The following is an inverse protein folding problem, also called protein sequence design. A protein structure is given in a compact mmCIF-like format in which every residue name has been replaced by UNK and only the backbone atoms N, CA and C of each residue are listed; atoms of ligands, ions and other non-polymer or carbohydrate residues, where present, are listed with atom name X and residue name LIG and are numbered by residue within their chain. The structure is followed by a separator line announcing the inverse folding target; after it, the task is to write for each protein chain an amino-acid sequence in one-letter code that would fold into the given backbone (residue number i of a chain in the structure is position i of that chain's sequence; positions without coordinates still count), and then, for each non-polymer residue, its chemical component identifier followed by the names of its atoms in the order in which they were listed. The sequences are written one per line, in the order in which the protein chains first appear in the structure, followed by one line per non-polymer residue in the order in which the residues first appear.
data_IF_474365240718
#
_entry.id   IF_474365240718
#
_cell.length_a   1.000
_cell.length_b   1.000
_cell.length_c   1.000
_cell.angle_alpha   90.00
_cell.angle_beta   90.00
_cell.angle_gamma   90.00
#
_symmetry.space_group_name_H-M   'P 1'
#
loop_
_entity.id
_entity.type
_entity.pdbx_description
1 polymer ?
#
# COMPACT_ATOMS: atom_id res chain seq x y z
N UNK A 1 39.53 10.10 5.43
CA UNK A 1 39.74 8.64 5.19
C UNK A 1 39.67 8.49 4.16
N UNK A 2 40.89 8.26 3.00
CA UNK A 2 41.37 8.28 1.71
C UNK A 2 40.67 7.24 1.10
N UNK A 3 39.43 7.53 0.31
CA UNK A 3 38.93 6.93 -0.48
C UNK A 3 39.50 6.42 -1.35
N UNK A 4 39.96 5.76 -1.99
CA UNK A 4 40.92 5.25 -3.37
C UNK A 4 39.97 5.67 -4.71
N UNK A 5 40.12 6.27 -5.75
CA UNK A 5 39.63 6.48 -6.84
C UNK A 5 39.17 5.27 -7.78
N UNK A 6 39.53 3.67 -7.22
CA UNK A 6 38.88 2.57 -7.63
C UNK A 6 37.62 2.63 -7.04
N UNK A 7 38.02 2.78 -5.74
CA UNK A 7 36.72 2.31 -4.78
C UNK A 7 35.42 3.51 -5.18
N UNK A 8 35.85 4.73 -5.58
CA UNK A 8 34.67 5.61 -6.01
C UNK A 8 34.03 5.24 -7.58
N UNK A 9 34.95 4.81 -8.18
CA UNK A 9 33.75 4.14 -9.42
C UNK A 9 33.58 3.26 -9.13
N UNK A 10 33.72 2.16 -8.20
CA UNK A 10 32.90 0.81 -7.93
C UNK A 10 31.90 1.30 -7.15
N UNK A 11 31.73 1.98 -6.43
CA UNK A 11 30.93 2.96 -5.24
C UNK A 11 29.74 3.32 -6.37
N UNK A 12 30.23 4.03 -7.54
CA UNK A 12 29.33 4.80 -8.32
C UNK A 12 28.51 3.85 -9.14
N UNK A 13 28.99 2.49 -9.87
CA UNK A 13 28.58 1.37 -10.84
C UNK A 13 27.95 1.10 -9.63
N UNK A 14 27.71 0.87 -8.16
CA UNK A 14 26.86 0.03 -7.41
C UNK A 14 25.90 0.85 -7.60
N UNK A 15 26.01 1.81 -7.11
CA UNK A 15 24.54 2.79 -7.42
C UNK A 15 24.56 2.41 -8.59
N UNK A 16 24.46 3.13 -9.49
CA UNK A 16 23.67 2.35 -11.06
C UNK A 16 23.59 1.42 -10.80
N UNK A 17 23.94 0.22 -10.58
CA UNK A 17 23.33 -1.15 -10.78
C UNK A 17 22.03 -1.26 -9.68
N UNK A 18 22.26 -0.61 -8.65
CA UNK A 18 21.20 -0.95 -7.58
C UNK A 18 20.25 0.03 -7.38
N UNK A 19 19.72 1.03 -9.11
CA UNK A 19 18.44 1.26 -9.12
C UNK A 19 17.78 0.62 -10.68
N UNK A 20 16.61 0.04 -10.13
CA UNK A 20 15.86 -0.41 -11.17
C UNK A 20 15.20 0.48 -11.48
N UNK A 21 14.51 0.53 -12.67
CA UNK A 21 14.30 1.92 -13.46
C UNK A 21 12.79 2.10 -13.10
N UNK A 22 11.96 0.34 -12.95
CA UNK A 22 10.54 0.26 -12.64
C UNK A 22 10.66 0.87 -10.84
N UNK A 23 10.58 2.05 -10.46
CA UNK A 23 9.58 2.31 -9.32
C UNK A 23 9.35 0.85 -8.51
N UNK A 24 9.73 0.35 -7.63
CA UNK A 24 9.61 -0.70 -6.41
C UNK A 24 8.23 0.00 -5.53
N UNK A 25 7.70 1.48 -5.62
CA UNK A 25 6.95 1.55 -4.50
C UNK A 25 5.79 2.82 -5.42
N UNK A 26 4.42 2.34 -4.77
CA UNK A 26 3.10 3.00 -5.28
C UNK A 26 2.44 3.46 -4.55
N UNK A 27 2.43 4.39 -3.78
CA UNK A 27 1.53 5.08 -3.06
C UNK A 27 -0.30 5.14 -3.45
N UNK A 28 -1.20 4.71 -3.49
CA UNK A 28 -2.21 4.92 -3.63
C UNK A 28 -2.98 5.48 -2.50
N UNK A 29 -3.11 6.85 -2.77
CA UNK A 29 -3.80 7.59 -2.00
C UNK A 29 -5.72 7.71 -2.57
N UNK A 30 -6.63 7.77 -1.30
CA UNK A 30 -7.99 7.72 -1.70
C UNK A 30 -8.23 8.82 -0.68
N UNK A 31 -9.29 9.22 -1.32
CA UNK A 31 -10.60 10.08 -0.37
C UNK A 31 -11.92 9.86 -0.56
N UNK A 32 -12.91 10.40 -0.09
CA UNK A 32 -14.03 9.13 0.35
C UNK A 32 -14.58 10.00 1.55
N UNK A 33 -16.65 9.57 1.85
CA UNK A 33 -17.01 9.82 2.99
C UNK A 33 -17.40 8.56 3.86
N UNK A 34 -17.06 8.75 4.99
CA UNK A 34 -17.89 7.36 5.68
C UNK A 34 -19.48 7.28 5.38
N UNK A 35 -19.88 6.38 5.02
CA UNK A 35 -20.98 5.74 4.68
C UNK A 35 -21.85 5.10 5.40
N UNK A 36 -21.07 4.47 6.55
CA UNK A 36 -21.54 3.24 7.23
C UNK A 36 -20.80 3.16 8.73
N UNK A 37 -21.44 3.66 9.99
CA UNK A 37 -20.86 3.02 11.34
C UNK A 37 -21.17 1.68 11.95
N UNK A 38 -20.75 0.91 12.43
CA UNK A 38 -21.64 -0.64 12.87
C UNK A 38 -20.86 -0.51 14.13
N UNK A 39 -21.06 -0.64 15.35
CA UNK A 39 -20.87 -1.21 16.69
C UNK A 39 -21.87 -2.54 17.19
N UNK A 40 -20.63 -3.35 16.99
CA UNK A 40 -20.83 -4.98 16.99
C UNK A 40 -21.05 -5.35 18.80
N UNK A 41 -20.22 -4.61 19.44
CA UNK A 41 -19.85 -4.78 20.74
C UNK A 41 -19.60 -2.96 21.34
N UNK A 42 -18.99 -2.92 22.09
CA UNK A 42 -18.67 -1.62 22.89
C UNK A 42 -18.79 -1.02 21.42
N UNK A 43 -19.34 0.71 22.05
CA UNK A 43 -19.16 1.52 20.85
C UNK A 43 -17.76 1.94 21.10
N UNK A 44 -17.22 2.06 20.30
CA UNK A 44 -15.84 2.70 19.76
C UNK A 44 -15.89 3.67 18.82
N UNK A 45 -16.44 4.17 17.53
CA UNK A 45 -17.17 5.14 16.74
C UNK A 45 -18.21 5.82 17.04
N UNK A 46 -18.23 6.91 17.31
CA UNK A 46 -19.77 7.20 17.48
C UNK A 46 -20.41 7.74 16.21
N UNK A 47 -21.93 7.11 15.43
CA UNK A 47 -22.15 7.12 14.09
C UNK A 47 -22.63 8.47 13.81
N UNK A 48 -22.96 9.36 14.90
CA UNK A 48 -23.71 10.93 14.96
C UNK A 48 -22.49 11.84 14.41
N UNK A 49 -21.48 11.63 14.74
CA UNK A 49 -20.15 12.52 14.73
C UNK A 49 -19.62 12.16 13.04
N UNK A 50 -19.54 10.80 12.97
CA UNK A 50 -18.94 10.53 11.66
C UNK A 50 -19.75 10.71 10.54
N UNK A 51 -21.01 10.01 10.27
CA UNK A 51 -21.47 9.34 9.46
C UNK A 51 -21.40 11.49 8.55
N UNK A 52 -21.09 11.09 7.09
CA UNK A 52 -20.45 12.21 6.08
C UNK A 52 -19.38 12.46 6.20
N UNK A 53 -18.79 12.24 7.31
CA UNK A 53 -17.09 13.14 7.53
C UNK A 53 -16.75 12.54 6.24
N UNK A 54 -15.07 13.63 6.12
CA UNK A 54 -14.82 13.38 5.04
C UNK A 54 -13.49 11.95 5.62
N UNK A 55 -13.23 11.03 4.49
CA UNK A 55 -12.30 9.91 4.26
C UNK A 55 -11.19 10.05 3.64
N UNK A 56 -9.96 10.34 4.31
CA UNK A 56 -8.68 10.59 3.03
C UNK A 56 -8.08 9.31 3.93
N UNK A 57 -6.73 8.67 3.26
CA UNK A 57 -6.29 7.57 3.02
C UNK A 57 -4.68 7.29 1.81
N UNK A 58 -4.15 6.03 2.54
CA UNK A 58 -3.33 6.15 1.95
C UNK A 58 -2.34 4.62 1.78
N UNK A 59 -2.80 3.77 0.81
CA UNK A 59 -1.86 2.19 0.95
C UNK A 59 -0.59 2.04 -0.29
N UNK A 60 0.64 2.02 0.34
CA UNK A 60 1.85 2.23 0.01
C UNK A 60 2.00 0.86 -0.19
N UNK A 61 2.81 0.36 -1.43
CA UNK A 61 2.84 -0.86 -1.72
C UNK A 61 4.15 -0.96 -2.59
N UNK A 62 5.18 -2.54 -1.87
CA UNK A 62 6.33 -2.94 -3.20
C UNK A 62 5.72 -3.31 -4.48
N UNK A 63 5.92 -3.00 -5.37
CA UNK A 63 5.86 -3.46 -6.75
C UNK A 63 6.70 -4.12 -7.09
N UNK A 64 8.21 -4.13 -6.63
CA UNK A 64 9.42 -4.89 -7.36
C UNK A 64 9.15 -6.20 -7.46
N UNK A 65 8.64 -7.36 -7.08
CA UNK A 65 8.38 -8.43 -7.10
C UNK A 65 7.67 -8.63 -8.58
N UNK A 66 7.58 -9.93 -8.93
CA UNK A 66 6.23 -10.35 -9.83
C UNK A 66 5.07 -10.95 -8.76
N UNK A 67 3.91 -10.62 -9.53
CA UNK A 67 2.69 -11.07 -8.69
C UNK A 67 2.32 -12.76 -8.81
N UNK A 68 2.52 -13.32 -7.63
CA UNK A 68 2.57 -14.47 -7.20
C UNK A 68 0.80 -15.00 -6.99
N UNK A 69 -0.23 -14.30 -7.06
CA UNK A 69 -1.32 -14.40 -7.19
C UNK A 69 -2.00 -15.49 -7.65
N UNK A 70 -3.17 -16.55 -7.23
CA UNK A 70 -3.91 -17.17 -7.68
C UNK A 70 -5.12 -16.38 -8.61
N UNK A 71 -5.57 -17.43 -9.78
CA UNK A 71 -6.05 -16.74 -10.89
C UNK A 71 -7.57 -17.22 -10.67
N UNK A 72 -8.60 -16.36 -10.13
CA UNK A 72 -9.92 -16.73 -10.32
C UNK A 72 -10.84 -16.36 -11.52
N UNK A 73 -11.79 -16.96 -11.85
CA UNK A 73 -12.97 -16.75 -12.73
C UNK A 73 -14.22 -17.20 -12.39
N UNK A 74 -14.62 -15.89 -12.72
CA UNK A 74 -16.17 -15.87 -12.64
C UNK A 74 -16.48 -15.21 -14.16
N UNK A 75 -18.11 -15.51 -14.11
CA UNK A 75 -19.15 -15.43 -15.38
C UNK A 75 -18.72 -14.27 -15.92
N UNK A 76 -18.24 -12.62 -15.10
CA UNK A 76 -17.98 -11.51 -15.27
C UNK A 76 -17.27 -10.82 -15.12
N UNK A 77 -15.95 -11.48 -14.40
CA UNK A 77 -14.85 -11.48 -13.60
C UNK A 77 -13.93 -12.12 -14.34
N UNK A 78 -12.46 -11.76 -14.25
CA UNK A 78 -11.24 -12.65 -13.99
C UNK A 78 -10.23 -11.67 -12.55
N UNK A 79 -9.94 -12.21 -11.77
CA UNK A 79 -9.58 -11.79 -10.66
C UNK A 79 -7.73 -12.26 -10.05
N UNK A 80 -6.82 -11.42 -9.73
CA UNK A 80 -5.57 -12.55 -8.86
C UNK A 80 -5.89 -11.87 -7.96
N UNK A 81 -5.68 -12.91 -6.85
CA UNK A 81 -5.75 -12.84 -5.54
C UNK A 81 -4.21 -12.99 -5.16
N UNK A 82 -3.45 -12.00 -4.49
CA UNK A 82 -1.94 -11.91 -3.80
C UNK A 82 -2.36 -11.89 -2.08
N UNK A 83 -1.77 -12.72 -1.65
CA UNK A 83 -1.66 -12.76 -0.54
C UNK A 83 0.11 -12.42 0.09
N UNK A 84 1.19 -12.63 -0.81
CA UNK A 84 2.26 -12.71 -0.86
C UNK A 84 2.64 -11.18 -0.17
N UNK A 85 2.24 -9.88 -0.57
CA UNK A 85 2.77 -8.59 -0.49
C UNK A 85 1.85 -7.97 0.50
N UNK A 86 2.78 -7.65 1.09
CA UNK A 86 2.48 -6.52 2.11
C UNK A 86 2.37 -5.28 1.66
N UNK A 87 1.31 -4.39 1.88
CA UNK A 87 1.42 -3.07 2.10
C UNK A 87 2.87 -2.66 2.64
N UNK A 88 3.44 -1.75 2.24
CA UNK A 88 4.57 -1.28 3.51
C UNK A 88 3.85 -0.54 4.55
N UNK A 89 2.57 0.46 4.15
CA UNK A 89 2.23 1.23 5.32
C UNK A 89 0.74 1.03 4.43
N UNK A 90 0.03 1.55 5.75
CA UNK A 90 -1.51 1.66 4.98
C UNK A 90 -1.95 2.71 6.68
N UNK A 91 -2.72 4.07 6.12
CA UNK A 91 -3.43 5.12 6.77
C UNK A 91 -4.70 5.35 6.26
N UNK A 92 -5.62 5.63 7.33
CA UNK A 92 -7.29 6.15 7.17
C UNK A 92 -7.46 7.33 8.51
N UNK A 93 -8.03 8.79 7.79
CA UNK A 93 -8.36 9.80 8.69
C UNK A 93 -9.48 10.05 8.40
N UNK A 94 -10.22 10.42 9.44
CA UNK A 94 -11.34 10.72 9.64
C UNK A 94 -11.87 11.48 10.48
N UNK A 95 -12.63 11.90 10.67
CA UNK A 95 -13.12 13.35 11.70
C UNK A 95 -11.77 13.50 12.45
N UNK A 96 -11.77 13.53 13.69
CA UNK A 96 -10.02 13.86 14.32
C UNK A 96 -9.14 12.67 14.73
N UNK A 97 -9.40 11.55 13.82
CA UNK A 97 -8.92 10.16 14.15
C UNK A 97 -8.07 10.05 12.84
N UNK A 98 -7.07 9.37 13.37
CA UNK A 98 -6.23 8.50 12.78
C UNK A 98 -5.00 7.69 12.78
N UNK A 99 -6.02 5.84 12.08
CA UNK A 99 -5.23 4.99 11.88
C UNK A 99 -3.80 4.85 11.14
N UNK A 100 -2.97 4.33 11.97
CA UNK A 100 -1.84 3.75 10.70
C UNK A 100 -1.67 2.51 11.31
N UNK A 101 -1.50 1.73 10.09
CA UNK A 101 -1.09 0.17 10.11
C UNK A 101 0.36 -0.01 9.66
N UNK A 102 1.26 0.06 10.39
CA UNK A 102 2.51 -0.43 9.67
C UNK A 102 2.60 -2.15 10.08
N UNK A 103 3.03 -2.64 8.30
CA UNK A 103 3.33 -3.83 8.48
C UNK A 103 4.14 -4.67 8.99
N UNK A 104 4.01 -5.38 10.07
CA UNK A 104 4.95 -5.80 10.79
C UNK A 104 4.57 -7.38 10.52
N UNK A 105 3.19 -8.23 9.89
CA UNK A 105 3.11 -9.24 9.54
C UNK A 105 2.31 -9.57 10.97
N UNK A 106 1.93 -10.84 11.41
CA UNK A 106 1.40 -11.70 11.99
C UNK A 106 2.51 -12.83 12.74
N UNK A 107 3.22 -13.07 14.06
CA UNK A 107 3.94 -13.37 14.31
C UNK A 107 3.54 -15.31 14.40
N UNK A 108 4.12 -15.99 13.73
CA UNK A 108 3.58 -17.49 13.65
C UNK A 108 4.66 -17.84 14.38
N UNK A 109 4.48 -18.34 16.37
CA UNK A 109 5.18 -19.19 16.88
C UNK A 109 5.93 -20.85 16.36
N UNK A 110 5.09 -21.35 15.60
CA UNK A 110 5.08 -22.54 15.11
C UNK A 110 6.59 -22.44 13.83
N UNK A 111 6.69 -21.03 13.30
CA UNK A 111 7.89 -20.98 12.29
C UNK A 111 8.36 -20.24 12.78
N UNK A 112 8.36 -18.88 14.26
CA UNK A 112 9.47 -18.11 14.36
C UNK A 112 9.83 -17.23 13.22
N UNK A 113 8.33 -16.60 12.79
CA UNK A 113 8.56 -16.14 11.34
C UNK A 113 7.35 -14.85 11.63
N UNK A 114 7.27 -13.51 10.64
CA UNK A 114 6.09 -13.12 10.28
C UNK A 114 5.39 -13.32 9.44
N UNK A 115 3.91 -13.60 9.54
CA UNK A 115 3.27 -13.81 7.92
C UNK A 115 2.74 -12.76 7.74
N UNK A 116 2.96 -12.19 6.50
CA UNK A 116 2.22 -10.99 6.18
C UNK A 116 0.44 -11.81 5.86
N UNK A 117 -0.59 -10.85 6.63
CA UNK A 117 -1.78 -11.02 5.74
C UNK A 117 -2.76 -9.86 5.47
N UNK A 118 -2.03 -9.51 4.37
CA UNK A 118 -2.54 -8.80 3.09
C UNK A 118 -3.17 -9.49 1.97
N UNK A 119 -3.91 -8.81 1.06
CA UNK A 119 -4.23 -9.28 0.33
C UNK A 119 -4.74 -7.74 -1.41
N UNK A 120 -3.76 -8.01 -1.97
CA UNK A 120 -4.14 -7.84 -3.21
C UNK A 120 -4.93 -8.23 -4.51
N UNK A 121 -5.97 -7.50 -4.55
CA UNK A 121 -6.84 -8.23 -5.59
C UNK A 121 -6.80 -7.33 -6.89
N UNK A 122 -7.28 -7.59 -8.33
CA UNK A 122 -7.11 -7.25 -9.58
C UNK A 122 -8.10 -7.97 -10.08
N UNK A 123 -8.93 -6.73 -10.50
CA UNK A 123 -10.27 -7.56 -11.59
C UNK A 123 -9.71 -6.94 -13.22
N UNK A 124 -10.17 -8.01 -14.02
CA UNK A 124 -10.43 -7.39 -15.67
C UNK A 124 -11.50 -8.08 -15.63
N UNK A 125 -12.31 -7.00 -16.31
CA UNK A 125 -13.87 -7.26 -17.19
C UNK A 125 -13.81 -7.91 -18.38
N UNK A 126 -14.39 -8.85 -19.26
CA UNK A 126 -14.81 -9.51 -20.38
C UNK A 126 -14.82 -8.39 -21.17
N UNK A 127 -13.68 -8.43 -21.92
CA UNK A 127 -13.66 -8.61 -23.53
C UNK A 127 -14.54 -8.99 -24.84
N UNK A 128 -16.18 -8.20 -24.66
CA UNK A 128 -17.34 -9.16 -25.61
C UNK A 128 -17.75 -7.91 -26.16
N UNK A 129 -17.81 -8.12 -27.41
CA UNK A 129 -18.56 -7.43 -28.48
C UNK A 129 -18.94 -6.20 -28.29
N UNK A 130 -19.36 -5.56 -27.42
CA UNK A 130 -20.19 -4.55 -26.92
C UNK A 130 -19.10 -3.08 -26.07
N UNK A 131 -17.71 -3.61 -25.76
CA UNK A 131 -17.24 -2.21 -25.50
C UNK A 131 -17.62 -1.14 -24.25
N UNK A 132 -17.10 -2.30 -23.26
CA UNK A 132 -16.53 -1.42 -22.07
C UNK A 132 -15.57 -2.28 -21.18
N UNK A 133 -14.50 -2.57 -21.21
CA UNK A 133 -13.05 -2.81 -20.71
C UNK A 133 -12.96 -2.48 -19.25
N UNK A 134 -13.76 -2.47 -18.06
CA UNK A 134 -13.70 -2.18 -16.90
C UNK A 134 -12.74 -3.20 -16.31
N UNK A 135 -11.90 -2.32 -15.27
CA UNK A 135 -11.18 -2.88 -14.16
C UNK A 135 -10.86 -2.42 -13.07
N UNK A 136 -10.38 -3.24 -12.27
CA UNK A 136 -10.55 -2.70 -10.43
C UNK A 136 -9.32 -3.58 -10.05
N UNK A 137 -9.17 -2.99 -8.44
CA UNK A 137 -8.36 -3.11 -7.80
C UNK A 137 -9.26 -2.97 -6.23
N UNK A 138 -8.41 -3.91 -5.37
CA UNK A 138 -8.79 -3.92 -3.95
C UNK A 138 -7.53 -4.41 -3.38
N UNK A 139 -7.45 -3.30 -1.97
CA UNK A 139 -6.29 -3.93 -0.82
C UNK A 139 -6.99 -3.81 0.11
N UNK A 140 -6.28 -4.90 0.71
CA UNK A 140 -6.24 -5.05 2.65
C UNK A 140 -5.13 -4.99 3.39
N UNK A 141 -5.30 -5.02 4.22
CA UNK A 141 -4.09 -4.25 5.34
C UNK A 141 -4.88 -4.78 6.76
N UNK A 142 -3.93 -5.97 7.39
CA UNK A 142 -4.06 -6.86 8.82
C UNK A 142 -3.12 -6.47 9.70
N UNK A 143 -3.64 -6.00 10.60
CA UNK A 143 -2.57 -5.46 11.63
C UNK A 143 -3.10 -5.97 13.02
N UNK A 144 -2.46 -6.85 13.63
CA UNK A 144 -2.82 -7.49 14.96
C UNK A 144 -1.35 -7.43 15.84
N UNK A 145 -1.71 -6.74 17.12
CA UNK A 145 -0.65 -6.18 18.09
C UNK A 145 -1.28 -7.05 19.64
N UNK A 146 -0.50 -7.58 20.16
CA UNK A 146 -0.52 -8.12 21.97
C UNK A 146 0.34 -7.39 22.08
N UNK A 147 -0.51 -6.54 23.53
CA UNK A 147 0.76 -5.47 24.43
C UNK A 147 0.63 -6.40 25.56
N UNK A 148 1.28 -6.97 26.49
CA UNK A 148 1.30 -7.50 27.86
C UNK A 148 2.34 -6.84 28.42
N UNK A 149 0.90 -7.01 29.69
CA UNK A 149 1.30 -6.34 31.19
C UNK A 149 1.08 -7.06 32.63
N UNK A 150 1.62 -6.55 33.25
CA UNK A 150 2.04 -7.49 34.54
C UNK A 150 0.55 -7.98 34.93
N UNK A 151 -0.48 -7.64 34.75
CA UNK A 151 -2.19 -8.21 35.29
C UNK A 151 -2.77 -8.01 34.31
N UNK A 152 -2.84 -8.24 32.84
CA UNK A 152 -3.60 -8.04 31.89
C UNK A 152 -2.61 -8.31 30.35
N UNK A 153 -3.69 -8.75 29.29
CA UNK A 153 -3.21 -8.42 27.88
C UNK A 153 -3.95 -7.69 26.95
N UNK A 154 -3.57 -6.46 26.49
CA UNK A 154 -4.07 -6.11 25.41
C UNK A 154 -3.94 -6.59 23.92
N UNK A 155 -5.29 -7.17 23.05
CA UNK A 155 -4.92 -7.56 21.89
C UNK A 155 -5.72 -6.85 21.26
N UNK A 156 -5.63 -5.96 20.07
CA UNK A 156 -5.89 -5.34 19.29
C UNK A 156 -5.58 -5.27 17.71
N UNK A 157 -6.29 -5.46 17.01
CA UNK A 157 -6.68 -6.19 15.31
C UNK A 157 -7.27 -4.71 14.43
N UNK A 158 -6.07 -4.56 14.17
CA UNK A 158 -7.08 -3.43 13.01
C UNK A 158 -6.82 -4.08 11.49
N UNK A 159 -8.22 -4.25 10.55
CA UNK A 159 -8.43 -4.36 9.42
C UNK A 159 -8.96 -3.36 8.47
N UNK A 160 -7.98 -2.83 7.45
CA UNK A 160 -7.96 -1.95 6.74
C UNK A 160 -8.47 -2.15 5.36
N UNK A 161 -9.12 -1.87 5.14
CA UNK A 161 -9.86 -2.26 3.37
C UNK A 161 -9.89 -1.32 2.43
N UNK A 162 -9.44 -1.20 0.95
CA UNK A 162 -10.37 -0.19 0.25
C UNK A 162 -10.47 -1.55 -1.39
N UNK A 163 -11.10 -0.78 -1.75
CA UNK A 163 -11.34 -1.19 -3.47
C UNK A 163 -12.02 0.44 -4.48
N UNK A 164 -11.30 0.32 -5.64
CA UNK A 164 -12.13 1.12 -6.37
C UNK A 164 -12.35 -0.21 -7.98
N UNK A 165 -13.10 0.28 -8.32
CA UNK A 165 -13.71 -0.13 -10.11
C UNK A 165 -13.97 0.61 -11.20
N UNK A 166 -13.45 0.92 -12.43
CA UNK A 166 -14.29 1.75 -13.52
C UNK A 166 -14.88 0.60 -14.26
N UNK A 167 -16.11 0.60 -14.80
CA UNK A 167 -16.74 -0.03 -16.06
C UNK A 167 -16.61 0.84 -17.61
N UNK A 168 -16.20 2.29 -17.15
CA UNK A 168 -16.10 2.68 -18.36
C UNK A 168 -14.30 2.86 -18.87
N UNK A 169 -13.71 3.05 -17.75
CA UNK A 169 -12.37 3.24 -18.54
C UNK A 169 -11.35 2.38 -17.53
N UNK A 170 -10.56 1.95 -18.49
CA UNK A 170 -9.81 0.90 -18.53
C UNK A 170 -7.96 1.88 -17.60
N UNK A 171 -7.80 1.64 -16.43
CA UNK A 171 -6.78 2.21 -15.48
C UNK A 171 -5.60 1.49 -15.54
N UNK A 172 -5.82 -0.39 -15.58
CA UNK A 172 -4.69 -1.23 -15.22
C UNK A 172 -4.72 -1.56 -16.55
N UNK A 173 -3.29 -1.23 -17.19
CA UNK A 173 -2.55 -1.64 -18.66
C UNK A 173 -1.59 -3.42 -18.07
N UNK A 174 -2.71 -4.13 -18.67
CA UNK A 174 -1.87 -5.53 -18.89
C UNK A 174 -1.64 -5.64 -20.32
N UNK A 175 0.03 -6.61 -20.25
CA UNK A 175 0.37 -6.62 -21.63
C UNK A 175 -0.52 -7.31 -22.97
N UNK A 176 -0.67 -6.70 -23.84
CA UNK A 176 -1.95 -7.37 -24.37
C UNK A 176 -1.81 -8.89 -25.24
N UNK A 177 -0.25 -9.13 -24.95
CA UNK A 177 0.32 -10.74 -25.86
C UNK A 177 -0.51 -11.43 -25.06
N UNK A 178 -0.88 -11.26 -23.87
CA UNK A 178 -0.79 -12.71 -22.72
C UNK A 178 -2.14 -12.94 -21.73
N UNK A 179 -2.70 -13.68 -21.92
CA UNK A 179 -3.98 -14.11 -20.92
C UNK A 179 -2.98 -14.05 -19.49
N UNK A 180 -4.05 -13.03 -18.51
CA UNK A 180 -3.78 -12.17 -17.42
C UNK A 180 -3.24 -13.11 -16.27
N UNK A 181 -2.34 -14.19 -16.58
CA UNK A 181 -2.44 -15.28 -15.95
C UNK A 181 -1.49 -15.17 -14.96
N UNK A 182 0.01 -14.63 -15.04
CA UNK A 182 0.84 -14.48 -14.60
C UNK A 182 2.16 -13.27 -14.19
N UNK A 183 1.12 -12.28 -15.01
CA UNK A 183 2.37 -10.49 -15.36
C UNK A 183 1.40 -10.08 -14.26
N UNK A 184 2.45 -9.22 -13.70
CA UNK A 184 1.92 -7.73 -13.14
C UNK A 184 1.83 -6.57 -14.19
N UNK A 185 0.08 -5.68 -13.37
CA UNK A 185 -0.01 -4.56 -14.05
C UNK A 185 1.10 -4.14 -14.04
N UNK A 186 0.97 -2.91 -15.31
CA UNK A 186 1.81 -1.97 -15.19
C UNK A 186 1.68 -0.64 -14.30
N UNK A 187 2.20 -0.57 -13.35
CA UNK A 187 2.06 0.20 -11.77
C UNK A 187 2.86 1.20 -11.90
N UNK A 188 3.96 1.71 -13.27
CA UNK A 188 4.74 2.96 -14.01
C UNK A 188 3.41 3.39 -14.55
N UNK A 189 2.16 3.17 -14.98
CA UNK A 189 1.04 4.36 -14.72
C UNK A 189 0.50 4.94 -14.33
N UNK A 190 0.41 5.92 -13.83
CA UNK A 190 -0.23 6.64 -13.06
C UNK A 190 -1.66 6.62 -12.80
N UNK A 191 -2.35 5.88 -11.87
CA UNK A 191 -4.11 5.46 -11.60
C UNK A 191 -4.68 7.03 -10.77
N UNK A 192 -5.68 7.17 -12.06
CA UNK A 192 -6.29 8.52 -11.85
C UNK A 192 -7.84 7.79 -11.73
N UNK A 193 -8.72 7.52 -10.47
CA UNK A 193 -10.13 7.30 -10.95
C UNK A 193 -10.72 8.03 -9.81
N UNK A 194 -12.08 8.79 -10.19
CA UNK A 194 -12.92 9.30 -9.77
C UNK A 194 -14.28 8.81 -10.06
N UNK A 195 -15.40 9.03 -9.06
CA UNK A 195 -16.53 9.08 -9.38
C UNK A 195 -17.45 10.08 -8.88
N UNK A 196 -17.62 11.01 -10.07
CA UNK A 196 -18.50 12.16 -10.36
C UNK A 196 -19.77 11.88 -10.12
N UNK A 197 -20.85 10.41 -10.15
CA UNK A 197 -22.10 10.42 -10.00
C UNK A 197 -21.92 8.73 -9.08
N UNK A 198 -22.02 8.86 -7.75
CA UNK A 198 -22.88 7.46 -6.89
C UNK A 198 -23.19 7.19 -7.25
N UNK A 199 -24.21 7.41 -7.97
CA UNK A 199 -25.78 6.93 -8.04
C UNK A 199 -25.62 6.19 -9.33
N UNK A 200 -24.78 5.93 -10.17
CA UNK A 200 -24.55 4.87 -11.33
C UNK A 200 -23.73 4.00 -10.77
N UNK A 201 -23.79 2.71 -11.55
CA UNK A 201 -23.63 1.59 -11.10
C UNK A 201 -21.85 1.26 -11.78
N UNK A 202 -21.52 2.43 -12.73
CA UNK A 202 -20.70 1.94 -13.70
C UNK A 202 -18.91 2.37 -13.13
N UNK A 203 -18.69 3.15 -12.14
CA UNK A 203 -17.74 3.38 -11.29
C UNK A 203 -18.71 2.95 -9.68
N UNK A 204 -17.07 2.58 -9.32
CA UNK A 204 -17.78 2.40 -7.61
C UNK A 204 -16.66 2.16 -6.99
N UNK A 205 -16.23 2.72 -5.49
CA UNK A 205 -15.13 2.91 -4.48
C UNK A 205 -15.71 2.59 -3.11
N UNK A 206 -15.23 1.73 -2.22
CA UNK A 206 -15.38 2.26 -1.00
C UNK A 206 -14.53 0.95 -0.20
N UNK A 207 -14.80 0.96 0.89
CA UNK A 207 -13.91 0.34 2.35
C UNK A 207 -14.03 0.09 3.20
N UNK A 208 -13.34 -0.60 4.50
CA UNK A 208 -13.48 -0.48 6.06
C UNK A 208 -12.53 -0.60 6.60
N UNK A 209 -12.80 0.13 7.61
CA UNK A 209 -11.50 0.03 9.14
C UNK A 209 -12.65 -0.93 9.97
N UNK A 210 -11.88 -2.08 9.94
CA UNK A 210 -12.24 -2.77 11.58
C UNK A 210 -11.57 -2.69 12.44
N UNK A 211 -12.22 -1.95 13.62
CA UNK A 211 -11.47 -2.47 15.24
C UNK A 211 -11.68 -3.24 16.06
N UNK A 212 -10.83 -4.17 16.22
CA UNK A 212 -11.43 -5.44 17.27
C UNK A 212 -10.29 -5.34 18.52
N UNK A 213 -10.68 -4.66 19.72
CA UNK A 213 -9.96 -4.91 21.28
C UNK A 213 -10.14 -6.04 21.60
N UNK A 214 -9.70 -6.70 22.43
CA UNK A 214 -9.47 -7.56 24.15
C UNK A 214 -8.55 -7.16 24.87
N UNK A 215 -9.27 -7.42 25.78
CA UNK A 215 -8.54 -7.39 27.53
C UNK A 215 -8.94 -7.89 27.73
N UNK A 216 -7.58 -8.87 28.32
CA UNK A 216 -7.62 -10.62 29.14
C UNK A 216 -7.30 -9.80 30.40
N UNK A 217 -8.26 -9.14 31.49
CA UNK A 217 -7.90 -9.06 33.44
C UNK A 217 -7.79 -10.38 33.61
N UNK A 218 -6.69 -10.65 34.74
CA UNK A 218 -5.88 -12.07 35.42
C UNK A 218 -6.76 -11.94 36.55
N UNK A 219 -7.80 -10.36 36.76
CA UNK A 219 -7.94 -10.12 38.50
C UNK A 219 -9.39 -9.69 37.83
N UNK A 220 -9.46 -9.16 37.54
CA UNK A 220 -11.28 -8.98 37.04
C UNK A 220 -11.87 -10.16 36.53
N UNK A 221 -11.18 -10.89 35.41
CA UNK A 221 -12.53 -11.96 34.95
C UNK A 221 -13.43 -11.28 33.46
N UNK A 222 -13.07 -9.89 33.47
CA UNK A 222 -13.86 -9.18 32.64
C UNK A 222 -13.20 -9.14 31.31
N UNK A 223 -13.96 -9.53 30.01
CA UNK A 223 -13.55 -8.90 28.89
C UNK A 223 -14.26 -7.67 28.44
N UNK A 224 -13.51 -6.84 28.13
CA UNK A 224 -14.29 -5.49 27.39
C UNK A 224 -14.04 -5.11 25.65
N UNK A 225 -14.55 -6.18 24.92
CA UNK A 225 -14.69 -6.31 23.69
C UNK A 225 -14.97 -4.87 22.84
N UNK A 226 -13.95 -4.40 21.82
CA UNK A 226 -14.23 -3.51 20.88
C UNK A 226 -14.70 -4.19 20.05
N UNK A 227 -15.58 -4.12 19.26
CA UNK A 227 -15.94 -4.67 17.88
C UNK A 227 -16.56 -3.42 17.34
N UNK A 228 -15.76 -2.82 16.12
CA UNK A 228 -16.20 -1.81 15.60
C UNK A 228 -15.86 -1.72 14.07
N UNK A 229 -17.13 -1.27 13.24
CA UNK A 229 -16.30 -1.06 11.92
C UNK A 229 -16.86 -0.06 11.69
N UNK A 230 -15.75 1.17 10.51
CA UNK A 230 -16.59 2.20 9.72
C UNK A 230 -16.74 1.51 7.92
N UNK A 231 -17.62 2.09 7.59
CA UNK A 231 -17.41 1.89 5.98
C UNK A 231 -17.13 3.11 5.27
N UNK A 232 -16.74 3.23 4.21
CA UNK A 232 -16.71 4.56 3.37
C UNK A 232 -17.00 4.51 1.85
N UNK A 233 -17.42 5.20 1.26
CA UNK A 233 -17.16 5.16 -0.26
C UNK A 233 -16.47 6.11 -0.53
N UNK A 234 -15.80 5.93 -1.38
CA UNK A 234 -14.58 6.80 -2.25
C UNK A 234 -15.24 7.35 -3.29
N UNK A 235 -14.75 8.57 -3.37
CA UNK A 235 -14.58 9.76 -4.17
C UNK A 235 -13.76 9.80 -5.67
N UNK A 236 -12.85 9.34 -4.92
CA UNK A 236 -11.11 9.70 -6.17
C UNK A 236 -10.12 8.61 -5.18
N UNK A 237 -9.66 8.26 -6.29
CA UNK A 237 -8.18 7.40 -6.04
C UNK A 237 -7.42 7.77 -6.98
N UNK A 238 -5.66 8.18 -6.33
CA UNK A 238 -4.83 8.68 -6.91
C UNK A 238 -3.50 7.77 -6.68
N UNK A 239 -2.89 7.20 -8.06
CA UNK A 239 -1.42 6.94 -7.28
C UNK A 239 -0.16 8.03 -7.51
N UNK A 240 0.91 7.69 -6.38
CA UNK A 240 1.77 8.82 -6.44
C UNK A 240 2.94 7.37 -6.49
N UNK A 241 3.48 7.13 -7.45
CA UNK A 241 5.24 6.17 -8.04
C UNK A 241 6.21 7.17 -7.00
N UNK A 242 6.75 6.51 -5.78
CA UNK A 242 7.62 7.21 -5.67
C UNK A 242 8.84 6.44 -6.45
N UNK A 243 9.04 7.81 -7.14
CA UNK A 243 10.22 7.91 -8.44
C UNK A 243 11.45 7.07 -7.74
N UNK A 244 12.21 7.18 -8.47
CA UNK A 244 13.67 6.85 -8.22
C UNK A 244 14.12 8.22 -8.54
N UNK A 245 15.59 8.75 -8.15
CA UNK A 245 15.72 9.63 -8.49
C UNK A 245 16.14 9.39 -9.82
N UNK A 246 15.66 10.55 -10.92
CA UNK A 246 16.20 10.76 -12.59
C UNK A 246 17.91 10.29 -12.86
N UNK A 247 17.84 9.49 -13.51
CA UNK A 247 19.40 9.49 -14.54
C UNK A 247 19.99 10.79 -14.25
N UNK A 248 19.28 11.98 -14.51
CA UNK A 248 20.41 13.11 -14.48
C UNK A 248 20.62 13.50 -13.36
N UNK A 249 19.60 12.99 -12.48
CA UNK A 249 20.38 13.42 -10.62
C UNK A 249 21.16 12.36 -10.15
N UNK A 250 21.13 11.39 -10.92
CA UNK A 250 22.21 10.37 -10.36
C UNK A 250 22.95 10.23 -11.32
N UNK A 251 23.49 11.31 -12.53
CA UNK A 251 24.45 12.02 -12.89
C UNK A 251 25.16 12.72 -12.26
N UNK A 252 24.28 13.80 -11.60
CA UNK A 252 24.58 15.12 -11.15
C UNK A 252 25.48 14.33 -9.39
N UNK A 253 24.69 13.60 -9.07
CA UNK A 253 25.35 13.41 -7.59
C UNK A 253 26.94 12.19 -8.05
N UNK A 254 27.08 11.85 -9.04
CA UNK A 254 27.94 11.00 -9.58
C UNK A 254 29.37 12.22 -10.12
N UNK A 255 28.62 13.02 -10.29
CA UNK A 255 30.05 14.20 -11.33
C UNK A 255 30.25 14.93 -9.94
N UNK A 256 29.41 15.56 -8.89
CA UNK A 256 29.31 15.88 -7.68
C UNK A 256 30.36 15.23 -6.70
N UNK A 257 30.29 13.76 -6.71
CA UNK A 257 31.16 12.79 -5.97
C UNK A 257 32.51 12.99 -6.70
N UNK A 258 32.55 12.65 -8.19
CA UNK A 258 34.00 12.70 -8.68
C UNK A 258 34.71 14.29 -8.63
N UNK A 259 33.48 15.45 -8.62
CA UNK A 259 34.37 16.76 -8.28
C UNK A 259 34.91 16.84 -6.69
N UNK A 260 34.35 16.40 -6.13
CA UNK A 260 34.92 16.57 -4.29
C UNK A 260 35.57 15.43 -4.30
N UNK A 261 36.25 14.41 -4.73
CA UNK A 261 37.18 13.68 -4.59
C UNK A 261 38.20 14.32 -5.49
N UNK A 262 38.15 15.06 -6.49
CA UNK A 262 39.23 15.68 -7.14
C UNK A 262 39.87 16.48 -6.31
N UNK A 263 39.09 17.12 -5.63
CA UNK A 263 39.33 18.78 -4.51
C UNK A 263 40.34 18.13 -3.63
N UNK A 264 39.82 17.36 -2.87
CA UNK A 264 40.28 16.25 -1.85
C UNK A 264 41.70 16.48 -1.77
N UNK A 265 42.24 15.21 -3.01
CA UNK A 265 43.26 14.93 -4.29
C UNK A 265 44.16 16.05 -3.92
N UNK A 266 43.76 17.20 -4.84
CA UNK A 266 44.46 18.63 -4.97
C UNK A 266 45.12 19.19 -3.56
N UNK A 267 44.11 18.82 -2.43
CA UNK A 267 45.05 19.14 -1.19
C UNK A 267 45.45 18.94 -0.81
N UNK A 268 45.35 17.35 -1.23
CA UNK A 268 46.68 16.80 -0.48
C UNK A 268 47.87 16.67 -1.05
N UNK A 269 47.98 16.97 -2.24
CA UNK A 269 49.31 17.29 -3.24
C UNK A 269 49.77 18.39 -2.59
N UNK A 270 48.76 20.08 -2.54
CA UNK A 270 49.38 20.79 -2.40
C UNK A 270 50.05 21.14 -0.68
N UNK A 271 49.30 20.35 -0.15
CA UNK A 271 49.82 20.15 1.66
C UNK A 271 51.02 19.50 1.84
N UNK A 272 52.15 18.79 0.67
CA UNK A 272 52.94 17.88 0.80
C UNK A 272 54.13 18.67 -0.49
N UNK A 273 53.94 20.28 -0.66
CA UNK A 273 55.56 20.64 -0.89
C UNK A 273 56.17 21.56 0.19
#
# INVERSE_FOLDING_TARGET
MNISYRQLLSSIALIFASFSVNSAIVTYNFNGFVSEVENSALEFFDPFDLLGEQVTGSFTLDTSAPIRGRLETSYYWWSVHDNDRPAITSSISFGDMLFKLNNEGVYQPEYDEYYPEEMLEMYDGPTYDDGYIGDGISLKDYARKTTLFSDRSLERTQDLSFGFRDLINDFLAFNEDTLLRDEMPDFTSPVSWFDNDLTTGTQKGGGSLKLVERVDDVNAGVTYPVDSTVRFTLTSVETVKVSSPTIDSLLLLSLLLLWFSRIETRKTIFFKV
#
